data_IF_617525516468
#
_entry.id   IF_617525516468
#
_cell.length_a   1.000
_cell.length_b   1.000
_cell.length_c   1.000
_cell.angle_alpha   90.00
_cell.angle_beta   90.00
_cell.angle_gamma   90.00
#
_symmetry.space_group_name_H-M   'P 1'
#
loop_
_entity.id
_entity.type
_entity.pdbx_description
1 polymer ?
#
# COMPACT_ATOMS: atom_id res chain seq x y z
N UNK A 1 -4.49 -9.63 6.18
CA UNK A 1 -4.02 -11.53 6.05
C UNK A 1 -5.66 -12.43 5.70
N UNK A 2 -5.04 -13.20 5.65
CA UNK A 2 -6.00 -14.20 5.02
C UNK A 2 -7.48 -14.25 5.44
N UNK A 3 -7.63 -14.12 6.25
CA UNK A 3 -9.01 -13.83 7.53
C UNK A 3 -9.62 -12.82 7.06
N UNK A 4 -9.01 -11.70 7.06
CA UNK A 4 -9.70 -10.34 6.75
C UNK A 4 -9.86 -10.38 5.35
N UNK A 5 -9.40 -11.28 4.01
CA UNK A 5 -9.91 -11.24 2.92
C UNK A 5 -11.13 -12.46 2.57
N UNK A 6 -10.73 -13.50 3.62
CA UNK A 6 -12.03 -14.17 3.78
C UNK A 6 -13.38 -13.64 4.64
N UNK A 7 -13.19 -12.70 5.21
CA UNK A 7 -14.52 -12.05 5.86
C UNK A 7 -14.65 -11.03 4.87
N UNK A 8 -14.34 -10.54 3.65
CA UNK A 8 -14.52 -9.54 2.60
C UNK A 8 -14.48 -8.36 3.19
N UNK A 9 -13.26 -7.96 4.21
CA UNK A 9 -12.94 -6.80 4.40
C UNK A 9 -11.77 -6.39 3.75
N UNK A 10 -11.13 -6.85 2.52
CA UNK A 10 -10.28 -6.54 1.96
C UNK A 10 -10.27 -7.37 0.65
N UNK A 11 -10.12 -7.42 -0.45
CA UNK A 11 -9.42 -8.12 -1.89
C UNK A 11 -8.33 -8.78 -1.70
N UNK A 12 -7.41 -8.11 -1.33
CA UNK A 12 -6.06 -8.85 -1.47
C UNK A 12 -5.90 -9.80 -0.65
N UNK A 13 -5.99 -11.36 -1.48
CA UNK A 13 -5.81 -12.15 -1.08
C UNK A 13 -4.02 -12.48 -0.88
N UNK A 14 -3.57 -13.01 0.40
CA UNK A 14 -2.24 -12.59 0.74
C UNK A 14 -1.27 -14.14 0.34
N UNK A 15 -2.08 -14.96 -0.07
CA UNK A 15 -1.44 -16.44 -0.32
C UNK A 15 -0.56 -16.44 -1.29
N UNK A 16 0.41 -17.34 -1.77
CA UNK A 16 1.08 -17.63 -3.17
C UNK A 16 -0.03 -17.87 -4.13
N UNK A 17 0.64 -17.31 -5.69
CA UNK A 17 -0.09 -17.58 -6.80
C UNK A 17 -0.86 -18.79 -6.98
N UNK A 18 -1.86 -19.09 -6.93
CA UNK A 18 -2.87 -20.17 -7.21
C UNK A 18 -4.26 -20.14 -7.92
N UNK A 19 -4.38 -21.41 -8.69
CA UNK A 19 -5.56 -21.59 -9.54
C UNK A 19 -6.56 -22.35 -8.22
N UNK A 20 -8.09 -21.69 -7.98
CA UNK A 20 -8.70 -22.22 -7.53
C UNK A 20 -10.38 -22.34 -8.44
N UNK A 21 -11.00 -23.47 -8.41
CA UNK A 21 -12.15 -23.65 -9.00
C UNK A 21 -13.29 -23.78 -8.24
N UNK A 22 -14.15 -22.48 -8.87
CA UNK A 22 -15.01 -22.90 -7.74
C UNK A 22 -16.40 -23.09 -7.42
N UNK A 23 -16.48 -24.43 -8.49
CA UNK A 23 -17.23 -25.40 -8.60
C UNK A 23 -17.27 -26.89 -7.93
N UNK A 24 -15.81 -27.35 -7.69
CA UNK A 24 -15.26 -28.03 -7.09
C UNK A 24 -14.51 -28.13 -6.19
N UNK A 25 -13.98 -26.95 -5.58
CA UNK A 25 -12.95 -26.42 -4.18
C UNK A 25 -11.68 -27.00 -5.16
N UNK A 26 -11.41 -27.34 -6.22
CA UNK A 26 -10.25 -27.93 -6.28
C UNK A 26 -9.38 -26.37 -6.90
N UNK A 27 -7.87 -26.91 -6.03
CA UNK A 27 -6.93 -25.56 -5.70
C UNK A 27 -5.31 -26.21 -6.36
N UNK A 28 -4.80 -25.47 -6.70
CA UNK A 28 -3.25 -25.81 -7.01
C UNK A 28 -2.29 -24.13 -7.32
N UNK A 29 -1.37 -24.54 -5.94
CA UNK A 29 -0.18 -23.51 -6.04
C UNK A 29 0.38 -23.51 -7.43
N UNK A 30 0.55 -22.59 -7.52
CA UNK A 30 1.46 -22.20 -8.81
C UNK A 30 2.86 -21.90 -7.99
N UNK A 31 4.18 -22.25 -8.11
CA UNK A 31 5.54 -21.32 -8.10
C UNK A 31 6.14 -20.83 -9.16
N UNK A 32 5.43 -19.58 -8.95
CA UNK A 32 6.20 -18.61 -9.70
C UNK A 32 6.16 -16.98 -8.43
N UNK A 33 7.15 -16.31 -8.79
CA UNK A 33 6.84 -14.75 -8.81
C UNK A 33 5.64 -13.65 -9.15
N UNK A 34 5.14 -13.91 -10.27
CA UNK A 34 3.63 -13.57 -10.61
C UNK A 34 2.36 -13.62 -9.21
N UNK A 35 2.00 -13.02 -9.97
CA UNK A 35 0.50 -12.35 -9.01
C UNK A 35 -0.67 -13.89 -10.01
N UNK A 36 -1.50 -14.51 -9.21
CA UNK A 36 -2.38 -15.28 -9.33
C UNK A 36 -3.45 -14.41 -10.85
N UNK A 37 -3.40 -12.94 -10.35
CA UNK A 37 -4.20 -12.51 -11.62
C UNK A 37 -3.39 -12.49 -12.96
N UNK A 38 -1.66 -12.51 -12.75
CA UNK A 38 -0.99 -12.64 -13.64
C UNK A 38 -1.06 -13.96 -14.38
N UNK A 39 -1.77 -15.24 -14.10
CA UNK A 39 -1.40 -16.88 -14.60
C UNK A 39 -2.72 -17.11 -15.83
N UNK A 40 -1.74 -17.45 -16.38
CA UNK A 40 -2.42 -17.82 -17.83
C UNK A 40 -4.07 -18.58 -17.09
N UNK A 41 -5.14 -18.32 -18.46
CA UNK A 41 -6.41 -19.25 -17.75
C UNK A 41 -6.40 -20.56 -17.82
N UNK A 42 -7.03 -21.13 -17.54
CA UNK A 42 -7.22 -22.94 -17.48
C UNK A 42 -8.05 -23.53 -16.93
N UNK A 43 -8.47 -24.44 -16.96
CA UNK A 43 -9.53 -25.25 -16.84
C UNK A 43 -9.58 -26.37 -15.89
N UNK A 44 -10.45 -26.90 -14.93
CA UNK A 44 -10.02 -27.56 -13.88
C UNK A 44 -9.79 -28.94 -14.36
N UNK A 45 -8.81 -29.63 -13.49
CA UNK A 45 -8.48 -30.86 -14.10
C UNK A 45 -10.09 -32.04 -13.48
N UNK A 46 -10.74 -31.62 -12.52
CA UNK A 46 -11.65 -32.49 -12.06
C UNK A 46 -12.91 -32.37 -12.71
N UNK A 47 -13.30 -30.78 -12.40
CA UNK A 47 -14.59 -30.74 -13.34
C UNK A 47 -14.88 -29.82 -14.46
N UNK A 48 -13.85 -29.48 -15.38
CA UNK A 48 -13.43 -28.91 -16.58
C UNK A 48 -13.92 -27.63 -16.52
N UNK A 49 -14.32 -26.95 -15.63
CA UNK A 49 -14.98 -25.74 -15.74
C UNK A 49 -13.78 -24.58 -15.25
N UNK A 50 -14.03 -23.12 -15.67
CA UNK A 50 -12.81 -22.43 -15.83
C UNK A 50 -12.36 -22.13 -13.85
N UNK A 51 -10.63 -22.22 -13.90
CA UNK A 51 -10.19 -21.72 -12.68
C UNK A 51 -9.77 -20.59 -12.27
N UNK A 52 -10.24 -20.00 -11.45
CA UNK A 52 -9.43 -18.63 -11.02
C UNK A 52 -8.08 -18.31 -11.09
N UNK A 53 -7.23 -17.68 -11.52
CA UNK A 53 -5.70 -17.32 -10.53
C UNK A 53 -6.13 -16.21 -9.58
N UNK A 54 -5.66 -16.54 -8.58
CA UNK A 54 -5.48 -14.98 -7.53
C UNK A 54 -4.39 -15.64 -6.49
N UNK A 55 -3.86 -15.14 -5.30
CA UNK A 55 -2.82 -14.37 -4.77
C UNK A 55 -2.10 -13.60 -5.33
N UNK A 56 -1.42 -12.83 -3.92
CA UNK A 56 -0.84 -11.72 -4.19
C UNK A 56 0.89 -12.07 -3.44
N UNK A 57 1.08 -13.03 -2.70
CA UNK A 57 2.14 -13.44 -2.50
C UNK A 57 2.71 -12.59 -1.60
N UNK A 58 1.80 -12.16 -0.39
CA UNK A 58 2.55 -11.19 0.89
C UNK A 58 2.87 -12.06 2.31
N UNK A 59 4.05 -11.80 2.90
CA UNK A 59 4.37 -12.25 3.80
C UNK A 59 3.52 -12.21 5.02
N UNK A 60 2.77 -12.98 5.85
CA UNK A 60 1.78 -13.43 6.94
C UNK A 60 2.66 -12.47 7.86
N UNK A 61 4.07 -12.35 8.14
CA UNK A 61 4.56 -12.33 9.35
C UNK A 61 4.24 -9.73 8.99
N UNK A 62 4.41 -9.95 8.08
CA UNK A 62 3.62 -8.11 7.72
C UNK A 62 2.53 -7.82 8.73
N UNK A 63 1.98 -8.71 9.11
CA UNK A 63 0.57 -8.11 9.58
C UNK A 63 0.20 -8.47 11.19
N UNK A 64 1.01 -9.94 11.29
CA UNK A 64 1.42 -10.57 13.09
C UNK A 64 2.48 -10.66 13.46
N UNK A 65 3.53 -9.99 13.17
CA UNK A 65 4.59 -10.34 13.71
C UNK A 65 5.21 -11.72 13.25
N UNK A 66 6.25 -11.76 13.89
CA UNK A 66 7.54 -13.10 13.34
C UNK A 66 6.57 -14.07 14.49
N UNK A 67 6.29 -13.70 15.34
CA UNK A 67 6.04 -14.15 17.00
C UNK A 67 4.39 -14.18 17.13
N UNK A 68 3.69 -13.81 16.42
CA UNK A 68 1.82 -13.36 16.04
C UNK A 68 1.30 -12.80 17.34
N UNK A 69 2.70 -11.51 17.73
CA UNK A 69 1.73 -10.93 19.06
C UNK A 69 1.75 -9.38 18.81
N UNK A 70 2.03 -9.00 17.36
CA UNK A 70 1.62 -7.91 16.41
C UNK A 70 0.43 -7.64 16.50
N UNK A 71 0.09 -6.22 17.05
CA UNK A 71 -1.25 -6.25 17.40
C UNK A 71 -1.85 -5.18 15.83
N UNK A 72 -2.89 -5.66 15.39
CA UNK A 72 -3.37 -5.65 13.90
C UNK A 72 -3.84 -4.34 13.93
N UNK A 73 -3.01 -3.65 12.70
CA UNK A 73 -3.11 -2.21 12.28
C UNK A 73 -3.52 -1.71 11.02
N UNK A 74 -5.08 -1.49 11.03
CA UNK A 74 -5.75 -1.10 9.41
C UNK A 74 -5.48 0.13 9.66
N UNK A 75 -5.08 0.70 8.31
CA UNK A 75 -4.99 1.70 7.45
C UNK A 75 -6.53 1.73 6.41
N UNK A 76 -6.75 2.78 6.78
CA UNK A 76 -8.75 2.77 6.13
C UNK A 76 -8.38 3.75 5.13
N UNK A 77 -8.01 3.42 3.80
CA UNK A 77 -8.61 4.85 2.32
C UNK A 77 -10.23 5.31 2.36
N UNK A 78 -10.69 6.03 2.68
CA UNK A 78 -11.39 6.65 2.62
C UNK A 78 -12.04 7.94 1.79
N UNK A 79 -13.02 7.91 1.32
CA UNK A 79 -13.49 9.13 0.75
C UNK A 79 -12.92 10.65 1.27
N UNK A 80 -12.45 11.64 0.91
CA UNK A 80 -11.80 13.02 1.36
C UNK A 80 -13.33 13.65 1.64
N UNK A 81 -14.41 13.74 1.55
CA UNK A 81 -15.87 14.13 1.35
C UNK A 81 -16.20 13.45 2.86
N UNK A 82 -16.09 12.21 3.17
CA UNK A 82 -16.59 11.45 4.41
C UNK A 82 -15.33 11.69 5.47
N UNK A 83 -14.37 12.20 5.24
CA UNK A 83 -13.17 12.16 6.42
C UNK A 83 -14.15 13.12 7.58
N UNK A 84 -14.43 14.41 7.15
CA UNK A 84 -15.22 14.46 8.62
C UNK A 84 -16.28 14.38 9.26
N UNK A 85 -17.00 13.58 8.76
CA UNK A 85 -17.42 12.27 9.51
C UNK A 85 -17.65 11.67 9.81
N UNK A 86 -15.99 10.58 9.78
CA UNK A 86 -15.22 9.36 10.45
C UNK A 86 -15.23 10.31 12.37
N UNK A 87 -15.65 10.98 12.63
CA UNK A 87 -15.34 11.03 13.70
C UNK A 87 -16.66 10.48 14.78
N UNK A 88 -17.71 11.38 13.95
CA UNK A 88 -19.18 10.76 14.43
C UNK A 88 -19.46 9.76 14.61
N UNK A 89 -19.29 8.73 13.50
CA UNK A 89 -19.24 7.27 13.12
C UNK A 89 -18.63 6.71 14.87
N UNK A 90 -17.64 7.12 14.66
CA UNK A 90 -16.83 6.57 15.47
C UNK A 90 -17.24 6.81 17.52
N UNK A 91 -17.15 8.28 17.56
CA UNK A 91 -18.14 8.30 18.38
C UNK A 91 -19.11 7.71 18.70
N UNK A 92 -20.27 6.92 18.05
CA UNK A 92 -21.43 6.31 18.32
C UNK A 92 -20.91 5.24 18.23
N UNK A 93 -20.08 4.26 17.55
CA UNK A 93 -19.50 3.13 17.73
C UNK A 93 -18.93 3.09 19.55
N UNK A 94 -18.05 3.89 19.81
CA UNK A 94 -17.21 3.78 21.17
C UNK A 94 -18.01 5.46 22.16
N UNK A 95 -19.57 5.08 22.64
CA UNK A 95 -19.93 6.21 23.00
C UNK A 95 -19.38 6.48 24.61
N UNK A 96 -18.84 5.61 24.92
CA UNK A 96 -18.32 5.75 26.74
C UNK A 96 -16.70 6.03 26.58
N UNK A 97 -16.35 6.56 25.08
CA UNK A 97 -15.04 7.02 24.78
C UNK A 97 -14.78 8.16 24.28
N UNK A 98 -13.80 8.97 24.93
CA UNK A 98 -13.49 9.78 24.20
C UNK A 98 -12.50 9.56 22.81
N UNK A 99 -13.62 10.03 21.32
CA UNK A 99 -12.90 10.48 20.15
C UNK A 99 -11.64 11.38 19.71
N UNK A 100 -10.65 11.37 19.94
CA UNK A 100 -9.63 12.56 19.50
C UNK A 100 -9.13 12.60 18.06
N UNK A 101 -8.64 13.67 17.44
CA UNK A 101 -7.54 13.74 16.48
C UNK A 101 -6.13 13.15 16.47
N UNK A 102 -5.85 11.97 15.52
CA UNK A 102 -4.16 11.61 15.75
C UNK A 102 -3.98 12.29 14.69
N UNK A 103 -2.58 12.85 14.74
CA UNK A 103 -1.86 13.92 14.16
C UNK A 103 -0.57 13.02 13.58
N UNK A 104 0.08 13.13 12.56
CA UNK A 104 1.00 12.99 12.10
C UNK A 104 1.87 13.96 11.53
N UNK A 105 3.32 13.99 11.81
CA UNK A 105 4.18 14.81 11.21
C UNK A 105 4.79 14.87 9.79
N UNK A 106 4.43 15.80 8.86
CA UNK A 106 4.58 15.90 7.82
C UNK A 106 5.28 16.57 6.83
N UNK A 107 5.85 16.76 6.09
CA UNK A 107 6.95 17.77 5.64
C UNK A 107 5.68 18.78 4.25
N UNK A 108 5.60 20.16 4.87
CA UNK A 108 4.90 20.78 4.28
C UNK A 108 5.02 21.03 3.15
N UNK A 109 5.94 21.49 2.41
CA UNK A 109 6.58 21.84 1.52
C UNK A 109 7.14 19.88 0.37
N UNK A 110 6.46 19.63 -1.06
CA UNK A 110 7.55 18.82 -1.58
C UNK A 110 9.16 19.61 -1.93
N UNK A 111 9.37 19.99 -1.33
CA UNK A 111 10.52 21.13 -1.20
C UNK A 111 12.15 20.00 -1.32
N UNK A 112 12.74 20.37 -2.37
CA UNK A 112 14.18 19.43 -2.91
C UNK A 112 14.88 19.32 -1.71
N UNK A 113 14.73 20.06 -0.40
CA UNK A 113 15.70 19.79 1.00
C UNK A 113 14.54 19.64 2.07
N UNK A 114 14.70 18.66 2.94
CA UNK A 114 14.05 18.61 4.11
C UNK A 114 14.43 19.77 5.06
N UNK A 115 13.64 20.89 5.25
CA UNK A 115 13.15 21.49 6.51
C UNK A 115 12.63 21.26 7.39
N UNK A 116 13.19 21.27 8.53
CA UNK A 116 12.83 20.92 9.59
C UNK A 116 11.35 22.11 10.39
N UNK A 117 12.22 23.71 9.71
CA UNK A 117 11.02 24.65 9.96
C UNK A 117 9.58 24.33 9.17
N UNK A 118 9.38 23.49 8.24
CA UNK A 118 8.27 23.49 7.25
C UNK A 118 7.52 22.02 7.55
N UNK A 119 7.97 21.48 8.69
CA UNK A 119 7.26 20.31 9.16
C UNK A 119 5.91 20.90 9.69
N UNK A 120 4.64 20.44 9.21
CA UNK A 120 3.14 20.48 9.42
C UNK A 120 2.89 19.65 10.40
N UNK A 121 1.83 19.64 11.19
CA UNK A 121 1.48 18.52 12.00
C UNK A 121 -0.39 18.33 11.37
N UNK A 122 -0.71 17.09 10.38
CA UNK A 122 -1.68 17.11 9.43
C UNK A 122 -2.76 15.74 10.26
N UNK A 123 -3.83 16.22 10.23
CA UNK A 123 -4.65 14.79 10.38
C UNK A 123 -4.57 13.62 10.20
N UNK A 124 -4.57 12.40 10.59
CA UNK A 124 -4.48 11.14 10.18
C UNK A 124 -4.88 10.29 10.43
N UNK A 125 -5.94 10.36 10.68
CA UNK A 125 -7.30 9.53 11.60
C UNK A 125 -7.49 9.90 13.28
N UNK A 126 -8.37 9.29 13.83
CA UNK A 126 -8.27 9.26 15.29
C UNK A 126 -7.75 8.32 16.50
N UNK A 127 -8.09 8.95 17.62
CA UNK A 127 -7.57 7.49 18.86
C UNK A 127 -8.60 7.41 19.69
N UNK A 128 -9.05 6.86 20.54
CA UNK A 128 -10.01 6.01 21.23
C UNK A 128 -8.96 5.57 22.70
N UNK A 129 -9.50 6.81 23.51
CA UNK A 129 -8.72 6.90 24.67
C UNK A 129 -9.83 6.17 25.10
N UNK A 130 -8.88 5.43 26.68
CA UNK A 130 -9.15 4.65 27.49
C UNK A 130 -10.80 5.27 28.40
N UNK A 131 -11.85 4.23 28.65
CA UNK A 131 -13.35 4.92 29.64
C UNK A 131 -12.44 5.85 30.27
N UNK A 132 -13.29 7.30 30.55
CA UNK A 132 -12.66 8.00 32.00
C UNK A 132 -11.42 8.76 31.92
N UNK A 133 -10.94 8.62 30.61
CA UNK A 133 -9.81 9.34 29.96
C UNK A 133 -10.35 10.55 29.14
N UNK A 134 -9.13 11.87 29.18
CA UNK A 134 -9.47 12.97 28.42
C UNK A 134 -7.84 13.47 27.83
N UNK A 135 -7.94 13.88 26.95
CA UNK A 135 -6.63 14.45 26.64
C UNK A 135 -5.37 14.89 27.42
N UNK A 136 -6.08 15.52 28.46
CA UNK A 136 -5.02 15.58 29.55
C UNK A 136 -4.44 15.06 30.36
N UNK A 137 -5.29 13.76 30.32
CA UNK A 137 -4.43 12.63 30.73
C UNK A 137 -2.84 12.12 30.04
N UNK A 138 -2.66 12.74 28.73
CA UNK A 138 -1.46 12.36 28.21
C UNK A 138 -0.40 13.69 27.27
N UNK A 139 -0.22 14.69 28.24
CA UNK A 139 0.45 16.01 28.16
C UNK A 139 1.20 15.52 26.91
N UNK A 140 2.29 14.40 26.92
CA UNK A 140 3.47 14.08 26.69
C UNK A 140 3.09 14.02 24.85
N UNK A 141 1.96 13.18 24.69
CA UNK A 141 1.62 13.02 23.38
C UNK A 141 0.65 14.20 22.75
N UNK A 142 0.33 15.25 24.01
CA UNK A 142 -0.82 16.40 22.73
C UNK A 142 0.41 17.03 21.89
N UNK A 143 -0.53 17.28 20.66
CA UNK A 143 0.13 18.06 19.49
C UNK A 143 -0.96 19.59 19.62
N UNK A 144 -0.75 20.21 17.95
CA UNK A 144 -1.79 20.36 17.75
C UNK A 144 -1.69 21.08 15.94
N UNK A 145 -2.60 20.27 15.37
CA UNK A 145 -3.45 20.68 13.91
C UNK A 145 -2.85 21.64 13.37
N UNK A 146 -2.27 22.07 12.77
CA UNK A 146 -2.17 23.24 11.63
C UNK A 146 -3.26 24.37 11.87
N UNK A 147 -4.51 24.00 12.08
CA UNK A 147 -5.98 24.89 12.29
C UNK A 147 -6.43 25.14 13.37
N UNK A 148 -5.17 24.96 14.91
CA UNK A 148 -5.22 25.10 16.20
C UNK A 148 -5.58 23.56 16.85
N UNK A 149 -6.48 22.76 16.27
CA UNK A 149 -6.98 21.74 16.75
C UNK A 149 -6.17 20.97 17.61
N UNK A 150 -6.38 20.48 18.88
CA UNK A 150 -5.70 19.77 19.30
C UNK A 150 -5.50 18.29 19.30
N UNK A 151 -4.25 17.36 18.89
CA UNK A 151 -4.65 15.75 18.59
C UNK A 151 -3.15 15.23 19.65
N UNK A 152 -3.83 14.10 19.16
CA UNK A 152 -3.07 12.84 20.24
C UNK A 152 -1.96 12.79 18.65
N UNK A 153 -0.71 12.69 19.53
CA UNK A 153 0.71 12.00 18.44
C UNK A 153 1.62 11.25 18.63
N UNK A 154 2.48 10.40 18.41
CA UNK A 154 3.34 9.36 18.69
C UNK A 154 3.51 8.24 17.66
N UNK A 155 4.37 7.17 18.19
CA UNK A 155 4.47 5.78 16.81
C UNK A 155 3.66 5.12 17.83
N UNK A 156 3.18 3.98 17.11
CA UNK A 156 2.63 2.93 17.44
C UNK A 156 2.71 2.34 19.13
N UNK A 157 3.99 2.09 18.73
CA UNK A 157 4.66 0.83 20.04
C UNK A 157 3.95 2.22 21.45
N UNK A 158 4.34 3.43 21.60
CA UNK A 158 3.72 4.42 22.17
C UNK A 158 2.38 4.46 22.96
N UNK A 159 1.47 4.25 21.89
CA UNK A 159 0.09 4.24 21.63
C UNK A 159 -0.25 2.77 22.46
N UNK A 160 0.59 2.15 21.96
CA UNK A 160 0.12 0.68 22.38
C UNK A 160 0.72 0.51 24.72
N UNK A 161 1.48 1.29 24.68
CA UNK A 161 2.04 1.37 25.99
C UNK A 161 1.18 2.17 26.89
N UNK A 162 0.02 3.04 26.55
CA UNK A 162 -0.70 3.86 26.83
C UNK A 162 -2.12 3.22 26.86
N UNK A 163 -2.04 2.44 26.00
CA UNK A 163 -3.57 0.99 25.60
C UNK A 163 -4.50 2.10 24.76
N UNK A 164 -4.06 2.63 24.15
CA UNK A 164 -4.42 3.91 23.50
C UNK A 164 -5.07 3.10 22.14
N UNK A 165 -6.14 3.56 21.55
CA UNK A 165 -6.55 2.49 20.39
C UNK A 165 -6.60 3.67 19.13
N UNK A 166 -5.52 3.47 17.84
CA UNK A 166 -5.43 4.12 16.73
C UNK A 166 -6.14 3.87 15.70
N UNK A 167 -6.95 4.67 14.85
CA UNK A 167 -7.59 3.94 13.82
C UNK A 167 -6.68 5.39 12.65
N UNK A 168 -6.27 4.66 11.66
CA UNK A 168 -5.38 5.56 10.54
C UNK A 168 -6.70 5.89 9.66
N UNK A 169 -6.90 6.87 8.94
CA UNK A 169 -8.20 6.81 8.16
C UNK A 169 -7.44 8.04 7.24
N UNK A 170 -6.68 7.45 5.63
CA UNK A 170 -6.34 8.58 4.68
C UNK A 170 -7.34 9.03 3.62
N UNK A 171 -7.63 10.29 3.58
CA UNK A 171 -8.40 11.04 2.69
C UNK A 171 -7.73 10.74 1.25
N UNK A 172 -8.49 9.94 0.42
CA UNK A 172 -8.31 9.54 -0.70
C UNK A 172 -9.36 10.23 -1.92
N UNK A 173 -9.14 10.71 -2.89
CA UNK A 173 -10.10 11.06 -4.06
C UNK A 173 -10.70 10.01 -4.76
N UNK A 174 -9.93 9.15 -5.09
CA UNK A 174 -10.00 7.99 -6.14
C UNK A 174 -11.42 6.99 -5.39
N UNK A 175 -11.37 7.19 -4.03
CA UNK A 175 -12.46 6.47 -3.24
C UNK A 175 -13.59 7.12 -3.25
N UNK A 176 -13.63 8.19 -3.36
CA UNK A 176 -14.72 9.24 -3.48
C UNK A 176 -15.16 9.49 -5.12
N UNK A 177 -14.28 8.89 -6.26
CA UNK A 177 -14.68 9.06 -7.54
C UNK A 177 -15.50 7.35 -7.24
N UNK A 178 -14.86 6.36 -6.90
CA UNK A 178 -15.44 5.32 -7.26
C UNK A 178 -16.68 5.59 -6.65
N UNK A 179 -16.82 5.63 -5.61
CA UNK A 179 -18.08 5.98 -4.86
C UNK A 179 -19.12 6.44 -5.65
N UNK A 180 -19.15 7.51 -6.07
CA UNK A 180 -19.93 8.41 -6.99
C UNK A 180 -20.34 7.49 -8.68
N UNK A 181 -18.89 7.03 -9.50
CA UNK A 181 -19.22 5.96 -9.96
C UNK A 181 -20.28 4.93 -9.74
N UNK A 182 -20.33 3.86 -8.78
CA UNK A 182 -20.50 3.01 -8.18
C UNK A 182 -22.05 3.30 -8.05
N UNK A 183 -22.77 4.72 -7.60
CA UNK A 183 -23.76 5.33 -7.52
C UNK A 183 -24.70 5.49 -9.16
N UNK A 184 -24.21 6.06 -9.91
CA UNK A 184 -24.49 6.21 -11.12
C UNK A 184 -24.68 5.05 -12.25
N UNK A 185 -23.56 4.46 -12.00
CA UNK A 185 -23.41 3.15 -12.96
C UNK A 185 -24.65 1.90 -12.34
N UNK A 186 -24.46 1.84 -11.01
CA UNK A 186 -25.30 0.06 -10.35
C UNK A 186 -24.00 -0.80 -10.48
N UNK A 187 -22.84 -0.35 -10.71
CA UNK A 187 -22.30 -1.58 -10.77
C UNK A 187 -21.33 -1.27 -9.47
N UNK A 188 -20.84 -2.18 -8.08
CA UNK A 188 -20.15 -2.60 -7.21
C UNK A 188 -18.58 -2.46 -7.26
N UNK A 189 -18.10 -1.13 -6.80
CA UNK A 189 -16.43 -1.32 -6.73
C UNK A 189 -15.75 -3.15 -6.70
N UNK A 190 -16.30 -3.56 -5.77
CA UNK A 190 -16.20 -4.61 -5.14
C UNK A 190 -16.48 -5.99 -6.08
N UNK A 191 -17.46 -5.73 -6.87
CA UNK A 191 -17.99 -6.96 -7.79
C UNK A 191 -17.22 -6.61 -8.76
N UNK A 192 -16.11 -5.88 -9.11
CA UNK A 192 -15.55 -5.78 -9.82
C UNK A 192 -14.52 -6.87 -10.08
N UNK A 193 -14.36 -7.92 -9.96
CA UNK A 193 -13.62 -9.17 -9.49
C UNK A 193 -12.13 -9.18 -10.62
N UNK A 194 -11.35 -10.50 -9.89
CA UNK A 194 -9.67 -10.63 -10.92
C UNK A 194 -9.84 -10.90 -12.68
N UNK A 195 -11.16 -11.53 -12.56
CA UNK A 195 -12.05 -12.05 -14.56
C UNK A 195 -11.81 -10.15 -14.71
N UNK A 196 -12.18 -9.47 -14.38
CA UNK A 196 -12.51 -8.05 -15.44
C UNK A 196 -11.44 -7.28 -15.70
N UNK A 197 -10.33 -7.27 -14.05
CA UNK A 197 -9.21 -6.78 -14.21
C UNK A 197 -7.70 -7.00 -15.20
N UNK A 198 -8.01 -8.66 -15.02
CA UNK A 198 -6.62 -8.92 -16.17
C UNK A 198 -6.80 -8.76 -17.57
N UNK A 199 -8.22 -8.50 -17.92
CA UNK A 199 -8.27 -7.70 -19.18
C UNK A 199 -7.54 -6.17 -19.38
N UNK A 200 -7.53 -5.91 -18.49
CA UNK A 200 -6.52 -4.21 -18.14
C UNK A 200 -5.15 -4.26 -18.59
N UNK A 201 -5.03 -3.38 -19.45
CA UNK A 201 -3.70 -3.11 -19.45
C UNK A 201 -2.79 -1.58 -18.99
N UNK A 202 -1.57 -1.40 -18.99
CA UNK A 202 -0.91 -0.38 -18.04
C UNK A 202 -1.92 0.36 -19.05
N UNK A 203 -1.73 0.83 -20.23
CA UNK A 203 -2.47 2.22 -20.53
C UNK A 203 -4.28 2.42 -20.51
N UNK A 204 -4.85 1.39 -20.28
CA UNK A 204 -5.91 1.91 -19.54
C UNK A 204 -5.73 2.50 -18.00
N UNK A 205 -5.10 2.12 -17.28
CA UNK A 205 -4.80 2.73 -16.56
C UNK A 205 -3.95 4.07 -16.25
N UNK A 206 -3.01 4.35 -17.04
CA UNK A 206 -2.47 5.52 -17.36
C UNK A 206 -3.32 6.67 -18.22
N UNK A 207 -4.68 6.05 -18.72
CA UNK A 207 -5.43 7.14 -19.82
C UNK A 207 -6.88 7.25 -18.54
N UNK A 208 -6.82 6.72 -17.26
CA UNK A 208 -7.66 7.30 -16.30
C UNK A 208 -7.76 9.00 -15.54
N UNK A 209 -6.18 9.37 -16.10
CA UNK A 209 -6.05 10.49 -15.58
C UNK A 209 -6.18 10.66 -13.78
N UNK A 210 -6.12 9.48 -13.05
CA UNK A 210 -6.21 9.53 -11.19
C UNK A 210 -4.91 8.98 -11.05
N UNK A 211 -3.96 8.42 -11.45
CA UNK A 211 -2.50 8.43 -11.28
C UNK A 211 -1.36 9.21 -11.19
N UNK A 212 -0.72 9.21 -10.30
CA UNK A 212 -0.38 9.93 -9.69
C UNK A 212 0.91 10.69 -11.00
N UNK A 213 1.85 11.42 -10.46
CA UNK A 213 2.64 12.00 -12.01
C UNK A 213 3.74 11.16 -12.11
N UNK A 214 4.37 10.50 -11.00
CA UNK A 214 5.93 9.41 -10.77
C UNK A 214 5.58 8.08 -11.14
N UNK A 215 4.05 7.78 -11.01
CA UNK A 215 3.62 6.51 -11.23
C UNK A 215 3.78 6.83 -12.76
N UNK A 216 3.42 8.01 -13.65
CA UNK A 216 2.65 7.80 -14.94
C UNK A 216 3.96 7.65 -15.60
N UNK A 217 4.97 8.59 -15.07
CA UNK A 217 6.27 8.62 -15.90
C UNK A 217 6.61 7.27 -16.00
N UNK A 218 6.88 6.00 -14.52
CA UNK A 218 7.57 5.33 -14.29
C UNK A 218 6.74 4.55 -15.84
N UNK A 219 5.72 4.09 -16.04
CA UNK A 219 4.52 3.66 -16.69
C UNK A 219 4.88 3.55 -18.21
N UNK A 220 5.46 4.75 -18.56
CA UNK A 220 5.53 5.28 -19.38
C UNK A 220 6.74 4.72 -20.26
N UNK A 221 7.79 4.42 -19.52
CA UNK A 221 9.28 4.58 -19.77
C UNK A 221 9.77 3.07 -19.64
N UNK A 222 9.17 2.35 -18.06
CA UNK A 222 8.86 1.16 -18.10
C UNK A 222 7.68 0.40 -18.37
N UNK A 223 7.45 -0.16 -19.07
CA UNK A 223 6.49 -0.77 -19.94
C UNK A 223 5.99 -1.86 -19.43
N UNK A 224 4.71 -1.88 -18.09
CA UNK A 224 4.87 -2.86 -17.54
C UNK A 224 4.22 -3.94 -18.16
N UNK A 225 4.20 -5.75 -18.04
CA UNK A 225 4.51 -6.63 -18.57
C UNK A 225 2.87 -7.57 -18.08
N UNK A 226 3.12 -7.04 -16.70
CA UNK A 226 1.54 -7.99 -15.94
C UNK A 226 1.42 -7.31 -15.08
N UNK A 227 0.51 -7.82 -13.89
CA UNK A 227 -0.52 -6.88 -12.89
C UNK A 227 0.78 -7.01 -11.57
N UNK A 228 2.06 -7.70 -11.65
CA UNK A 228 2.95 -7.64 -11.27
C UNK A 228 4.19 -6.79 -11.33
N UNK A 229 4.68 -6.41 -12.77
CA UNK A 229 4.98 -5.24 -12.69
C UNK A 229 4.50 -3.74 -12.62
N UNK A 230 3.16 -3.82 -12.75
CA UNK A 230 2.51 -2.49 -12.89
C UNK A 230 2.28 -2.51 -11.00
N UNK A 231 2.55 -3.41 -10.14
CA UNK A 231 2.40 -3.30 -8.48
C UNK A 231 4.14 -2.75 -8.54
N UNK A 232 5.08 -3.25 -9.04
CA UNK A 232 6.07 -3.03 -8.51
C UNK A 232 6.75 -1.36 -9.31
N UNK A 233 6.17 -0.70 -10.63
CA UNK A 233 6.46 0.14 -11.04
C UNK A 233 5.75 1.27 -10.07
N UNK A 234 4.56 1.10 -9.91
CA UNK A 234 3.81 1.52 -8.68
C UNK A 234 4.61 1.94 -7.53
N UNK A 235 5.07 0.83 -7.24
CA UNK A 235 6.13 0.98 -5.90
C UNK A 235 7.07 2.14 -5.93
N UNK A 236 7.94 2.39 -6.99
CA UNK A 236 9.12 2.84 -7.22
C UNK A 236 8.95 4.56 -6.78
N UNK A 237 8.13 5.01 -7.07
CA UNK A 237 7.77 6.24 -6.63
C UNK A 237 7.56 7.11 -5.23
N UNK A 238 6.85 5.79 -4.49
CA UNK A 238 6.93 5.95 -3.40
C UNK A 238 7.99 5.41 -2.26
N UNK A 239 8.60 4.83 -2.86
CA UNK A 239 10.64 4.54 -2.44
C UNK A 239 11.10 6.23 -2.03
N UNK A 240 11.93 5.76 -0.91
CA UNK A 240 12.57 6.90 -0.88
C UNK A 240 14.13 5.85 -0.82
N UNK A 241 15.43 6.82 -1.61
CA UNK A 241 16.66 5.90 -1.73
C UNK A 241 17.93 6.56 -1.27
N UNK A 242 18.98 6.90 -1.06
CA UNK A 242 20.13 7.39 -0.61
C UNK A 242 20.18 7.84 -1.93
N UNK A 243 20.66 7.63 -2.84
CA UNK A 243 21.23 8.40 -4.28
C UNK A 243 20.03 8.89 -5.24
N UNK A 244 18.87 8.89 -5.01
CA UNK A 244 17.78 9.74 -5.65
C UNK A 244 16.81 10.62 -4.49
N UNK A 245 16.78 11.92 -4.38
CA UNK A 245 15.84 12.49 -3.09
C UNK A 245 14.51 12.30 -3.64
N UNK A 246 13.61 13.07 -3.10
CA UNK A 246 12.43 13.12 -3.30
C UNK A 246 11.61 13.34 -5.02
N UNK A 247 10.61 12.59 -4.98
CA UNK A 247 10.51 12.84 -6.93
C UNK A 247 10.40 14.53 -7.20
N UNK A 248 11.46 14.76 -8.52
CA UNK A 248 11.84 16.43 -8.81
C UNK A 248 11.24 16.07 -10.32
N UNK A 249 11.56 17.00 -11.55
CA UNK A 249 11.25 16.85 -12.60
C UNK A 249 12.10 16.45 -13.03
N UNK A 250 13.14 15.44 -12.94
CA UNK A 250 13.78 14.64 -13.35
C UNK A 250 14.24 13.20 -12.84
N UNK A 251 13.13 13.05 -11.87
CA UNK A 251 13.14 11.84 -11.06
C UNK A 251 13.45 10.87 -11.44
N UNK A 252 12.28 10.29 -12.52
CA UNK A 252 12.57 9.00 -13.50
C UNK A 252 14.13 8.94 -14.15
N UNK A 253 14.83 9.46 -14.55
CA UNK A 253 15.85 9.44 -15.01
C UNK A 253 17.00 9.68 -14.26
N UNK A 254 17.00 10.41 -13.53
CA UNK A 254 17.99 10.07 -12.03
C UNK A 254 17.71 8.31 -11.05
N UNK A 255 16.33 7.70 -11.13
CA UNK A 255 15.77 6.49 -10.61
C UNK A 255 16.75 6.12 -11.69
N UNK A 256 16.52 5.60 -13.23
CA UNK A 256 17.02 4.44 -13.79
C UNK A 256 18.41 5.08 -14.03
N UNK A 257 19.27 6.26 -13.98
CA UNK A 257 20.47 6.24 -14.33
C UNK A 257 20.93 5.06 -12.88
N UNK A 258 20.68 5.66 -11.75
CA UNK A 258 21.19 5.65 -10.60
C UNK A 258 20.50 4.50 -9.56
N UNK A 259 19.56 3.70 -10.34
CA UNK A 259 19.49 2.39 -9.54
C UNK A 259 18.66 1.35 -10.24
N UNK A 260 17.68 1.44 -11.43
CA UNK A 260 17.36 0.45 -12.03
C UNK A 260 18.06 -0.23 -13.00
N UNK A 261 19.66 0.73 -13.68
CA UNK A 261 20.09 0.01 -14.50
C UNK A 261 21.65 -0.09 -13.89
N UNK A 262 21.66 -0.19 -12.49
CA UNK A 262 22.92 -0.74 -12.42
C UNK A 262 22.81 -2.14 -11.67
N UNK A 263 24.00 -2.84 -11.79
CA UNK A 263 24.19 -4.55 -12.30
C UNK A 263 23.48 -4.70 -10.68
N UNK A 264 24.11 -4.20 -9.58
CA UNK A 264 22.91 -4.81 -8.53
C UNK A 264 22.01 -5.53 -8.81
N UNK A 265 21.19 -4.14 -9.03
CA UNK A 265 19.69 -4.03 -8.35
C UNK A 265 18.98 -5.09 -9.89
N UNK A 266 19.84 -4.64 -11.54
CA UNK A 266 19.26 -6.11 -12.46
C UNK A 266 19.45 -6.78 -12.15
N UNK A 267 20.07 -7.62 -11.18
CA UNK A 267 19.95 -8.75 -10.64
C UNK A 267 19.83 -9.15 -9.54
N UNK A 268 19.08 -8.26 -8.61
CA UNK A 268 17.94 -8.52 -7.42
C UNK A 268 17.26 -7.19 -7.67
N UNK A 269 16.10 -7.01 -8.51
CA UNK A 269 15.46 -6.07 -8.96
C UNK A 269 14.59 -6.08 -7.23
N UNK A 270 14.54 -5.41 -6.53
CA UNK A 270 13.76 -5.01 -4.99
C UNK A 270 13.14 -4.06 -5.08
N UNK A 271 11.59 -4.08 -5.36
CA UNK A 271 10.53 -2.73 -5.77
C UNK A 271 10.17 -2.34 -4.25
N UNK A 272 9.78 -3.84 -3.61
CA UNK A 272 9.10 -3.80 -2.43
C UNK A 272 10.20 -4.55 -1.05
N UNK A 273 9.41 -4.61 0.08
CA UNK A 273 9.41 -4.75 1.09
C UNK A 273 10.12 -6.62 0.75
N UNK A 274 8.83 -7.09 0.35
CA UNK A 274 8.32 -8.31 0.04
C UNK A 274 9.55 -8.90 -0.95
N UNK A 275 9.97 -8.53 -2.08
CA UNK A 275 11.37 -8.87 -2.47
C UNK A 275 12.52 -8.96 -2.06
N UNK A 276 12.76 -8.00 -0.84
CA UNK A 276 13.95 -9.00 0.09
C UNK A 276 13.48 -9.78 0.67
N UNK A 277 12.41 -10.16 1.24
CA UNK A 277 11.81 -11.52 2.12
C UNK A 277 12.26 -12.06 1.06
N UNK A 278 11.43 -12.44 -0.25
CA UNK A 278 11.38 -13.72 -1.01
C UNK A 278 12.95 -13.75 -1.10
N UNK A 279 13.89 -13.03 -1.30
CA UNK A 279 15.33 -13.23 -1.88
C UNK A 279 16.07 -13.55 -0.85
N UNK A 280 15.80 -13.44 0.93
CA UNK A 280 16.30 -13.94 1.95
C UNK A 280 15.84 -15.01 2.02
N UNK A 281 14.74 -15.44 1.69
CA UNK A 281 14.52 -17.08 1.79
C UNK A 281 14.89 -18.04 0.88
N UNK A 282 14.81 -17.80 -0.19
CA UNK A 282 15.85 -18.02 -1.46
C UNK A 282 17.05 -18.40 -1.05
N UNK A 283 17.95 -17.09 -0.57
CA UNK A 283 19.03 -17.72 -0.08
C UNK A 283 19.00 -18.47 1.29
N UNK A 284 18.35 -19.25 1.70
CA UNK A 284 18.02 -19.79 2.81
C UNK A 284 17.96 -19.65 4.07
N UNK A 285 17.69 -17.68 4.51
CA UNK A 285 17.39 -17.72 5.50
C UNK A 285 16.15 -18.16 6.43
N UNK A 286 15.79 -18.64 7.15
CA UNK A 286 14.37 -18.68 8.18
C UNK A 286 13.58 -17.36 7.84
N UNK A 287 12.74 -17.79 7.95
CA UNK A 287 11.38 -16.73 7.71
C UNK A 287 11.47 -15.50 9.23
N UNK A 288 11.54 -15.58 10.19
CA UNK A 288 11.88 -14.86 10.78
C UNK A 288 12.94 -13.84 10.60
N UNK A 289 13.91 -14.50 10.40
CA UNK A 289 15.56 -13.25 10.27
C UNK A 289 15.34 -12.96 8.91
N UNK A 290 14.32 -13.42 7.56
CA UNK A 290 14.22 -12.89 6.43
C UNK A 290 13.02 -11.70 6.67
N UNK A 291 12.38 -12.03 7.67
CA UNK A 291 11.29 -10.21 7.29
C UNK A 291 11.94 -9.77 8.24
N UNK A 292 12.74 -9.75 9.45
CA UNK A 292 13.68 -9.30 10.52
C UNK A 292 14.59 -8.12 9.30
N UNK A 293 15.71 -9.16 8.83
CA UNK A 293 16.13 -8.00 7.63
C UNK A 293 15.03 -6.85 6.97
N UNK A 294 13.91 -7.66 6.36
CA UNK A 294 13.52 -6.49 4.88
C UNK A 294 12.69 -5.75 5.83
N UNK A 295 12.06 -5.67 6.92
CA UNK A 295 11.98 -4.67 7.91
C UNK A 295 12.33 -3.97 8.31
N UNK A 296 14.04 -4.09 8.81
CA UNK A 296 15.24 -2.99 9.02
C UNK A 296 15.48 -2.24 7.61
N UNK A 297 15.39 -2.98 6.26
CA UNK A 297 15.90 -2.71 4.84
C UNK A 297 14.49 -1.33 4.90
N UNK A 298 12.94 -1.87 4.69
CA UNK A 298 12.52 -1.16 4.63
C UNK A 298 12.20 0.49 5.84
N UNK A 299 12.22 0.02 7.27
CA UNK A 299 12.84 1.28 7.91
C UNK A 299 14.14 2.16 7.51
N UNK A 300 14.79 2.01 6.60
CA UNK A 300 16.33 2.71 6.10
C UNK A 300 17.43 2.41 7.05
N UNK A 301 17.22 1.25 7.66
CA UNK A 301 18.39 0.99 8.79
C UNK A 301 18.90 -0.08 8.30
N UNK A 302 19.35 -0.56 6.56
CA UNK A 302 20.61 -1.47 6.17
C UNK A 302 22.19 -0.86 6.87
N UNK A 303 22.27 0.48 6.27
CA UNK A 303 23.46 1.39 6.38
C UNK A 303 23.98 1.30 7.94
N UNK A 304 22.82 0.99 8.76
CA UNK A 304 23.42 1.10 10.41
C UNK A 304 23.43 -0.41 11.09
N UNK A 305 23.46 -1.25 10.26
CA UNK A 305 22.84 -2.84 11.04
C UNK A 305 23.89 -3.48 10.48
N UNK A 306 24.63 -3.70 11.26
CA UNK A 306 25.99 -4.45 10.87
C UNK A 306 26.39 -5.82 10.51
N UNK A 307 24.76 -6.46 11.14
CA UNK A 307 24.66 -7.81 10.97
C UNK A 307 24.10 -8.34 9.31
N UNK A 308 23.61 -7.13 8.57
CA UNK A 308 23.04 -7.54 7.29
C UNK A 308 24.31 -7.83 6.17
N UNK A 309 25.57 -7.46 6.67
CA UNK A 309 26.94 -7.46 6.16
C UNK A 309 27.36 -9.33 6.51
N UNK A 310 26.81 -9.36 7.76
CA UNK A 310 27.62 -10.57 7.41
C UNK A 310 26.53 -11.93 7.62
N UNK A 311 25.36 -11.67 6.77
CA UNK A 311 24.41 -12.46 6.61
C UNK A 311 25.07 -13.48 5.23
N UNK A 312 24.76 -14.22 5.17
CA UNK A 312 25.56 -15.17 4.00
C UNK A 312 24.20 -15.34 2.96
N UNK A 313 24.05 -14.33 2.12
CA UNK A 313 23.86 -13.82 1.04
C UNK A 313 24.40 -13.37 -0.17
N UNK A 314 24.33 -13.04 -1.03
CA UNK A 314 24.81 -12.33 -2.61
C UNK A 314 25.09 -11.00 -2.19
N UNK A 315 26.52 -10.47 -2.11
CA UNK A 315 26.95 -9.03 -2.15
C UNK A 315 25.53 -8.18 -2.47
N UNK A 316 25.66 -7.94 -4.04
CA UNK A 316 24.74 -7.25 -4.88
C UNK A 316 23.39 -7.09 -4.03
N UNK A 317 22.89 -8.44 -3.57
CA UNK A 317 21.88 -7.82 -2.72
C UNK A 317 21.51 -7.03 -1.27
N UNK A 318 22.83 -7.24 -0.55
CA UNK A 318 23.20 -6.18 0.19
C UNK A 318 23.68 -5.20 -0.26
N UNK A 319 23.80 -4.65 -1.47
CA UNK A 319 24.06 -3.36 -1.94
C UNK A 319 22.77 -2.84 -2.37
N UNK A 320 21.88 -3.77 -3.47
CA UNK A 320 20.46 -2.65 -3.19
C UNK A 320 20.04 -3.18 -1.82
N UNK A 321 20.00 -3.47 -1.01
CA UNK A 321 19.63 -3.34 0.92
C UNK A 321 19.74 -1.95 1.18
N UNK A 322 21.38 -1.08 0.62
CA UNK A 322 21.89 -0.10 1.37
C UNK A 322 21.55 0.96 0.78
N UNK A 323 20.82 0.99 -0.68
CA UNK A 323 20.44 2.30 -1.72
C UNK A 323 19.02 2.83 -1.05
N UNK A 324 18.25 1.96 -0.16
CA UNK A 324 17.05 2.07 0.34
C UNK A 324 17.52 3.17 1.61
N UNK A 325 16.25 4.42 1.85
CA UNK A 325 15.92 4.73 3.59
C UNK A 325 14.75 4.39 3.50
N UNK A 326 13.92 3.72 2.28
CA UNK A 326 12.37 3.84 2.58
C UNK A 326 12.07 2.90 1.91
N UNK A 327 11.03 1.46 1.84
CA UNK A 327 10.60 0.47 1.05
C UNK A 327 8.92 0.88 1.17
N UNK A 328 8.54 0.66 0.16
CA UNK A 328 7.10 1.06 0.34
C UNK A 328 6.20 -0.66 0.70
N UNK A 329 5.21 -1.01 1.44
CA UNK A 329 5.02 -2.34 0.88
C UNK A 329 4.22 -2.35 -0.10
N UNK A 330 4.68 -3.93 -0.63
CA UNK A 330 3.05 -4.60 -1.62
C UNK A 330 2.19 -4.45 -1.27
N UNK A 331 1.66 -4.87 0.05
CA UNK A 331 0.06 -4.80 0.02
C UNK A 331 -0.24 -3.58 -0.56
N UNK A 332 0.12 -2.30 0.39
CA UNK A 332 -0.41 -0.80 -0.50
C UNK A 332 -0.35 -0.63 -1.28
N UNK A 333 0.64 -0.93 -2.47
CA UNK A 333 1.07 -1.32 -4.04
C UNK A 333 -0.70 -1.67 -5.03
N UNK A 334 -0.78 -2.93 -4.43
CA UNK A 334 -1.68 -3.88 -4.90
C UNK A 334 -2.82 -2.82 -4.75
N UNK A 335 -3.47 -2.22 -3.66
CA UNK A 335 -4.53 -1.49 -3.46
C UNK A 335 -4.56 -0.15 -4.20
N UNK A 336 -2.98 0.37 -4.82
CA UNK A 336 -3.47 1.96 -5.19
C UNK A 336 -3.41 0.86 -6.63
N UNK A 337 -3.03 0.06 -6.97
CA UNK A 337 -3.34 -0.48 -8.75
C UNK A 337 -4.37 -0.97 -8.90
N UNK A 338 -4.66 -1.76 -8.11
CA UNK A 338 -6.27 -2.43 -8.17
C UNK A 338 -7.03 -1.20 -7.92
N UNK A 339 -7.16 -0.09 -7.49
CA UNK A 339 -7.85 1.16 -7.12
C UNK A 339 -7.76 1.81 -8.82
N UNK A 340 -6.62 2.27 -9.30
CA UNK A 340 -6.42 2.46 -10.64
C UNK A 340 -7.11 1.57 -11.79
N UNK A 341 -6.74 0.21 -11.41
CA UNK A 341 -7.84 -0.96 -12.73
C UNK A 341 -9.21 -0.87 -12.73
N UNK A 342 -9.66 -0.43 -11.51
CA UNK A 342 -11.27 -0.32 -11.59
C UNK A 342 -11.82 0.78 -11.80
N UNK A 343 -10.71 2.10 -11.23
CA UNK A 343 -10.99 3.43 -12.09
C UNK A 343 -11.10 3.03 -13.77
N UNK A 344 -10.31 1.71 -14.14
CA UNK A 344 -10.09 2.27 -15.87
C UNK A 344 -11.14 1.20 -16.31
N UNK A 345 -11.58 0.17 -15.46
CA UNK A 345 -12.73 -0.31 -15.90
C UNK A 345 -14.12 0.57 -15.80
N UNK A 346 -14.43 1.40 -15.24
CA UNK A 346 -15.63 1.99 -15.08
C UNK A 346 -15.35 2.97 -16.29
N UNK A 347 -14.15 3.39 -16.66
CA UNK A 347 -13.89 4.44 -17.86
C UNK A 347 -14.33 3.44 -19.28
N UNK A 348 -13.66 2.56 -19.19
CA UNK A 348 -13.91 1.30 -20.47
C UNK A 348 -15.73 1.10 -20.40
N UNK A 349 -16.18 1.15 -19.68
CA UNK A 349 -17.56 0.41 -19.32
C UNK A 349 -18.54 1.73 -20.28
N UNK A 350 -18.09 3.08 -19.32
CA UNK A 350 -18.72 4.18 -20.01
C UNK A 350 -18.05 5.41 -19.81
N UNK A 351 -17.51 5.96 -20.77
CA UNK A 351 -16.55 7.34 -20.49
C UNK A 351 -17.08 8.53 -20.28
N UNK A 352 -18.84 8.58 -20.70
CA UNK A 352 -19.35 9.60 -20.20
C UNK A 352 -19.64 9.92 -18.91
N UNK A 353 -19.94 8.49 -18.18
CA UNK A 353 -20.49 8.63 -16.82
C UNK A 353 -19.01 8.68 -16.01
N UNK A 354 -17.57 8.26 -16.66
CA UNK A 354 -16.71 8.08 -15.82
C UNK A 354 -16.01 9.75 -15.83
N UNK A 355 -16.43 10.66 -17.23
CA UNK A 355 -16.15 12.02 -17.22
C UNK A 355 -17.01 12.80 -16.36
N UNK A 356 -18.25 12.62 -16.32
CA UNK A 356 -18.82 13.52 -15.21
C UNK A 356 -18.39 13.24 -14.22
N UNK A 357 -17.92 12.56 -13.47
CA UNK A 357 -17.31 12.22 -12.29
C UNK A 357 -15.96 12.89 -11.66
N UNK A 358 -14.99 12.25 -13.00
CA UNK A 358 -13.89 12.79 -12.84
C UNK A 358 -13.11 14.26 -13.56
N UNK A 359 -13.80 14.94 -14.04
CA UNK A 359 -13.34 15.66 -14.57
C UNK A 359 -14.06 17.29 -14.05
N UNK A 360 -15.11 16.74 -13.24
CA UNK A 360 -15.77 17.69 -12.47
C UNK A 360 -14.70 18.20 -12.03
N UNK A 361 -14.03 19.71 -12.53
CA UNK A 361 -13.47 20.79 -11.81
C UNK A 361 -14.22 20.53 -10.88
N UNK A 362 -13.53 21.07 -8.88
CA UNK A 362 -13.93 21.62 -7.77
C UNK A 362 -14.62 22.70 -8.16
N UNK A 363 -15.77 22.75 -7.85
CA UNK A 363 -16.83 23.33 -7.84
C UNK A 363 -17.19 23.19 -6.20
N UNK A 364 -16.11 23.72 -5.55
CA UNK A 364 -16.24 24.00 -3.80
C UNK A 364 -14.87 24.52 -3.63
N UNK A 365 -14.88 25.83 -3.30
CA UNK A 365 -14.39 27.08 -2.86
C UNK A 365 -14.25 26.84 -1.10
#
# INVERSE_FOLDING_TARGET
SYLIYLLGHNQINPLRAHYYCKNCGHMEVIDTHLFGIDLPQTVCPNCKEEMIGDGYHLAVESVWGVDGKKGIEFDYNISSDFFPFAKRVLQRTYPNNQVVSYGIMVSGERSKKFNPESLEMKQSGYVILPQNRTMEDYPELVAYLEDGEPCITGLCNVMEQYNLKRIMLYPHRCVGYLMQLQRKSGIYADEIGIDKLRELKYYDLLNTKVMDYEEKEMFKYEIPKSFFDMVNYSAMPHNSTFAVGYPCDNWYHETKEKILDSPDFQRFPCYTREDFFDYFIECGLERKDAFYFSELIRKGKSTRTPELDQLSVPEELKNVAKMYRYLFPRAHCIEHVLMYARMAYYMKWDSRVYSSVVNKKKVLS
#
